data_IF_872355501688
#
_entry.id   IF_872355501688
#
_cell.length_a   1.000
_cell.length_b   1.000
_cell.length_c   1.000
_cell.angle_alpha   90.00
_cell.angle_beta   90.00
_cell.angle_gamma   90.00
#
_symmetry.space_group_name_H-M   'P 1'
#
loop_
_entity.id
_entity.type
_entity.pdbx_description
1 polymer ?
#
# COMPACT_ATOMS: atom_id res chain seq x y z
N UNK A 1 27.01 -9.12 -12.68
CA UNK A 1 26.23 -8.23 -12.47
C UNK A 1 24.89 -7.83 -11.61
N UNK A 2 24.51 -6.73 -10.92
CA UNK A 2 23.98 -6.50 -10.09
C UNK A 2 22.61 -6.66 -10.50
N UNK A 3 21.96 -7.40 -9.44
CA UNK A 3 20.40 -7.26 -9.29
C UNK A 3 19.96 -5.96 -8.74
N UNK A 4 20.04 -4.53 -9.14
CA UNK A 4 19.36 -3.56 -8.82
C UNK A 4 18.07 -4.00 -8.70
N UNK A 5 17.54 -3.70 -7.50
CA UNK A 5 15.80 -3.87 -7.26
C UNK A 5 15.47 -2.22 -8.40
N UNK A 6 14.44 -2.76 -9.02
CA UNK A 6 13.39 -1.80 -9.41
C UNK A 6 13.69 -0.42 -8.78
N UNK A 7 13.85 0.94 -9.96
CA UNK A 7 14.64 2.17 -9.19
C UNK A 7 13.33 2.57 -8.44
N UNK A 8 13.54 3.35 -7.29
CA UNK A 8 12.15 4.18 -6.84
C UNK A 8 11.66 5.10 -7.78
N UNK A 9 10.40 5.17 -8.39
CA UNK A 9 9.90 5.95 -9.31
C UNK A 9 8.88 6.67 -8.76
N UNK A 10 8.91 7.96 -9.43
CA UNK A 10 7.37 9.17 -8.74
C UNK A 10 6.61 8.25 -8.97
N UNK A 11 5.44 7.74 -7.63
CA UNK A 11 4.07 7.32 -7.71
C UNK A 11 3.13 8.67 -8.47
N UNK A 12 2.58 7.91 -9.82
CA UNK A 12 1.49 8.92 -10.41
C UNK A 12 0.81 9.48 -9.14
N UNK A 13 0.79 11.07 -10.02
CA UNK A 13 -0.39 12.09 -8.48
C UNK A 13 -1.62 11.42 -8.83
N UNK A 14 -2.54 10.81 -9.87
CA UNK A 14 -3.68 10.62 -10.08
C UNK A 14 -3.87 8.81 -9.71
N UNK A 15 -3.18 8.28 -9.63
CA UNK A 15 -3.00 6.67 -8.84
C UNK A 15 -3.06 7.57 -7.39
N UNK A 16 -2.53 8.32 -6.60
CA UNK A 16 -2.51 8.16 -5.44
C UNK A 16 -3.58 9.01 -4.91
N UNK A 17 -4.08 10.46 -5.74
CA UNK A 17 -5.47 10.80 -5.29
C UNK A 17 -6.25 9.69 -5.24
N UNK A 18 -6.64 8.68 -6.27
CA UNK A 18 -7.72 7.64 -6.30
C UNK A 18 -7.67 7.19 -5.09
N UNK A 19 -6.42 6.50 -4.46
CA UNK A 19 -6.06 5.17 -3.60
C UNK A 19 -6.53 6.26 -2.43
N UNK A 20 -5.86 7.45 -2.22
CA UNK A 20 -5.82 8.48 -1.04
C UNK A 20 -7.66 8.60 -0.59
N UNK A 21 -8.60 8.66 -1.46
CA UNK A 21 -9.59 9.47 -1.59
C UNK A 21 -10.63 8.19 -0.81
N UNK A 22 -10.28 6.78 -1.63
CA UNK A 22 -10.93 5.47 -1.40
C UNK A 22 -10.39 5.23 0.27
N UNK A 23 -9.13 5.26 0.50
CA UNK A 23 -8.90 4.85 2.01
C UNK A 23 -9.40 6.04 2.87
N UNK A 24 -9.49 7.31 2.57
CA UNK A 24 -10.63 8.32 3.64
C UNK A 24 -11.78 7.73 3.35
N UNK A 25 -12.15 7.51 2.81
CA UNK A 25 -13.71 7.24 3.07
C UNK A 25 -14.00 6.25 3.41
N UNK A 26 -13.29 4.76 3.32
CA UNK A 26 -13.18 3.69 4.12
C UNK A 26 -14.24 3.28 4.17
N UNK A 27 -14.63 2.79 2.85
CA UNK A 27 -16.00 1.71 2.34
C UNK A 27 -15.87 0.68 2.06
N UNK A 28 -16.34 -0.57 2.86
CA UNK A 28 -15.88 -2.03 2.45
C UNK A 28 -16.35 -2.63 1.65
N UNK A 29 -16.97 -2.02 0.61
CA UNK A 29 -16.88 -2.04 -0.80
C UNK A 29 -16.13 -2.30 -1.76
N UNK A 30 -15.06 -0.89 -1.62
CA UNK A 30 -14.44 -0.38 -2.17
C UNK A 30 -12.46 -0.28 -1.92
N UNK A 31 -12.72 -1.86 -0.70
CA UNK A 31 -11.56 -1.67 -0.01
C UNK A 31 -11.52 -3.04 0.15
N UNK A 32 -10.54 -4.02 -0.19
CA UNK A 32 -10.19 -5.79 -0.56
C UNK A 32 -9.00 -5.52 0.24
N UNK A 33 -8.93 -6.56 1.28
CA UNK A 33 -7.87 -6.35 2.15
C UNK A 33 -7.72 -7.70 2.01
N UNK A 34 -6.39 -8.57 1.49
CA UNK A 34 -6.01 -9.60 1.02
C UNK A 34 -5.98 -10.31 2.49
N UNK A 35 -6.17 -11.63 2.87
CA UNK A 35 -6.20 -12.44 4.31
C UNK A 35 -5.13 -11.88 4.96
N UNK A 36 -3.76 -12.07 3.95
CA UNK A 36 -2.60 -12.19 4.72
C UNK A 36 -2.20 -11.26 5.53
N UNK A 37 -2.86 -9.96 4.45
CA UNK A 37 -2.85 -8.15 4.68
C UNK A 37 -3.01 -8.00 6.12
N UNK A 38 -4.33 -8.51 6.43
CA UNK A 38 -5.01 -8.23 7.70
C UNK A 38 -4.56 -8.79 8.66
N UNK A 39 -4.25 -9.93 8.54
CA UNK A 39 -3.54 -10.76 9.82
C UNK A 39 -2.01 -10.72 10.03
N UNK A 40 -1.22 -10.04 9.06
CA UNK A 40 -0.03 -9.49 9.43
C UNK A 40 -0.03 -8.16 10.42
N UNK A 41 -0.65 -7.49 9.64
CA UNK A 41 -1.02 -6.24 10.35
C UNK A 41 -1.83 -6.10 11.86
N UNK A 42 -2.46 -6.89 12.03
CA UNK A 42 -3.33 -7.63 13.41
C UNK A 42 -2.50 -7.82 14.64
N UNK A 43 -1.21 -9.11 13.92
CA UNK A 43 -0.29 -9.85 14.75
C UNK A 43 0.49 -8.64 15.37
N UNK A 44 0.49 -7.74 14.16
CA UNK A 44 1.53 -6.77 14.85
C UNK A 44 0.98 -5.80 16.22
N UNK A 45 -0.27 -5.50 15.52
CA UNK A 45 -0.85 -4.09 15.80
C UNK A 45 -2.39 -4.80 16.32
N UNK A 46 -2.56 -5.34 17.16
CA UNK A 46 -4.03 -6.19 17.80
C UNK A 46 -4.93 -5.10 18.02
N UNK A 47 -4.78 -4.09 18.73
CA UNK A 47 -5.61 -2.91 19.10
C UNK A 47 -5.72 -2.13 17.90
N UNK A 48 -5.40 -1.86 16.94
CA UNK A 48 -5.87 -1.02 15.59
C UNK A 48 -6.66 -1.47 14.98
N UNK A 49 -7.73 -0.32 14.84
CA UNK A 49 -8.66 -0.67 13.53
C UNK A 49 -8.40 -0.78 12.56
N UNK A 50 -9.40 -0.95 11.45
CA UNK A 50 -9.24 -0.74 10.20
C UNK A 50 -8.89 0.45 9.44
N UNK A 51 -9.55 1.09 10.39
CA UNK A 51 -9.40 2.88 9.52
C UNK A 51 -8.37 3.37 9.93
N UNK A 52 -7.77 3.22 11.11
CA UNK A 52 -6.33 3.59 11.85
C UNK A 52 -5.26 3.27 10.48
N UNK A 53 -5.10 1.92 9.92
CA UNK A 53 -4.10 1.52 8.91
C UNK A 53 -4.32 2.28 7.70
N UNK A 54 -6.05 2.22 7.59
CA UNK A 54 -6.25 3.23 5.97
C UNK A 54 -5.59 4.49 6.41
N UNK A 55 -5.87 5.35 7.31
CA UNK A 55 -5.60 6.28 7.66
C UNK A 55 -3.47 6.67 7.15
N UNK A 56 -3.14 5.53 8.01
CA UNK A 56 -1.65 5.76 7.88
C UNK A 56 -1.13 5.53 6.51
N UNK A 57 -2.05 4.48 5.75
CA UNK A 57 -1.58 4.52 4.12
C UNK A 57 -1.86 6.09 3.30
N UNK A 58 -3.20 6.30 3.75
CA UNK A 58 -3.49 7.13 2.97
C UNK A 58 -2.24 8.77 3.37
N UNK A 59 -2.08 8.67 4.61
CA UNK A 59 -0.76 10.22 4.58
C UNK A 59 0.02 9.62 4.28
N UNK A 60 0.78 8.36 4.03
CA UNK A 60 1.80 8.19 3.05
C UNK A 60 1.84 8.38 2.03
N UNK A 61 0.35 8.50 1.31
CA UNK A 61 0.10 8.92 -0.16
C UNK A 61 0.07 10.32 -0.75
N UNK A 62 -0.02 11.10 0.87
CA UNK A 62 -0.73 12.30 0.16
C UNK A 62 0.28 13.32 -0.09
N UNK A 63 1.64 13.41 0.40
CA UNK A 63 2.85 14.42 0.32
C UNK A 63 2.56 14.75 -1.76
N UNK A 64 3.49 15.97 -1.89
CA UNK A 64 3.82 16.31 -3.55
C UNK A 64 3.95 15.43 -4.03
N UNK A 65 4.84 14.81 -3.72
CA UNK A 65 5.89 14.05 -4.31
C UNK A 65 6.16 12.65 -3.62
N UNK A 66 5.97 11.56 -3.80
CA UNK A 66 6.28 9.68 -3.24
C UNK A 66 6.82 8.89 -3.77
N UNK A 67 7.94 8.46 -3.59
CA UNK A 67 8.49 6.89 -3.95
C UNK A 67 8.19 6.04 -3.85
N UNK A 68 8.13 5.03 -4.99
CA UNK A 68 7.62 3.96 -5.14
C UNK A 68 8.08 2.26 -5.52
N UNK A 69 7.21 1.57 -5.82
CA UNK A 69 8.13 0.59 -7.07
C UNK A 69 6.71 0.15 -7.70
N UNK A 70 7.24 0.22 -8.98
CA UNK A 70 5.86 -0.21 -9.61
C UNK A 70 5.99 -2.28 -9.45
N UNK A 71 4.64 -2.50 -9.26
CA UNK A 71 4.73 -4.60 -9.17
C UNK A 71 3.90 -4.79 -10.42
N UNK A 72 4.88 -5.60 -10.79
CA UNK A 72 3.67 -6.28 -12.31
C UNK A 72 3.69 -7.59 -11.70
N UNK A 73 2.60 -8.47 -12.69
CA UNK A 73 2.70 -9.46 -12.67
C UNK A 73 1.62 -9.85 -11.89
N UNK A 74 0.53 -9.60 -10.89
CA UNK A 74 -0.17 -9.50 -9.71
C UNK A 74 -1.69 -10.48 -10.49
N UNK A 75 -2.00 -10.86 -9.84
CA UNK A 75 -3.06 -11.89 -10.63
C UNK A 75 -4.53 -11.02 -10.84
N UNK A 76 -4.99 -9.83 -9.88
CA UNK A 76 -6.12 -9.08 -10.40
C UNK A 76 -4.98 -8.24 -11.21
N UNK A 77 -5.95 -7.56 -11.96
CA UNK A 77 -5.62 -6.33 -12.94
C UNK A 77 -5.88 -4.71 -12.42
N UNK A 78 -5.07 -4.21 -12.77
CA UNK A 78 -4.77 -2.95 -12.25
C UNK A 78 -3.31 -2.54 -12.01
N UNK A 79 -3.16 -1.67 -11.50
CA UNK A 79 -2.12 -0.58 -11.40
C UNK A 79 -1.40 -1.12 -9.66
N UNK A 80 -0.18 -1.52 -9.99
CA UNK A 80 0.10 -1.78 -8.19
C UNK A 80 1.61 -1.17 -8.06
N UNK A 81 1.33 -0.71 -6.64
CA UNK A 81 2.63 -0.03 -6.70
C UNK A 81 2.97 0.14 -4.88
N UNK A 82 4.50 -0.65 -4.52
CA UNK A 82 4.71 -1.08 -3.31
C UNK A 82 5.54 0.20 -2.96
N UNK A 83 5.41 1.18 -1.91
CA UNK A 83 5.74 1.89 -0.80
C UNK A 83 5.99 1.72 0.56
N UNK A 84 6.68 2.55 0.90
CA UNK A 84 6.64 2.73 2.51
C UNK A 84 5.54 3.77 3.45
N UNK A 85 5.06 3.00 4.32
CA UNK A 85 4.05 3.97 4.99
C UNK A 85 4.96 3.49 6.77
N UNK A 86 4.41 4.45 7.75
CA UNK A 86 4.47 4.19 9.34
C UNK A 86 3.17 4.38 9.99
N UNK A 87 3.69 3.35 10.84
CA UNK A 87 1.66 3.39 11.67
C UNK A 87 3.10 3.18 13.10
N UNK A 88 2.55 3.71 14.27
CA UNK A 88 2.83 4.21 15.64
C UNK A 88 4.36 4.18 15.58
N UNK A 89 5.21 5.23 14.54
CA UNK A 89 6.60 5.25 14.63
C UNK A 89 7.47 3.71 14.06
N UNK A 90 6.40 2.65 13.97
CA UNK A 90 7.04 1.43 12.73
C UNK A 90 7.07 1.20 11.53
N UNK A 91 8.13 1.27 11.05
CA UNK A 91 8.40 1.72 9.40
C UNK A 91 7.54 0.05 8.64
N UNK A 92 6.65 0.49 7.33
CA UNK A 92 5.83 -0.78 7.32
C UNK A 92 6.03 -0.58 5.29
N UNK A 93 5.36 -1.77 5.19
CA UNK A 93 5.80 -2.30 3.92
C UNK A 93 4.35 -2.09 3.48
N UNK A 94 4.04 -1.23 2.43
CA UNK A 94 2.49 -1.39 1.99
C UNK A 94 2.92 -1.91 0.24
N UNK A 95 1.80 -2.35 -0.26
CA UNK A 95 1.33 -2.66 -1.87
C UNK A 95 0.38 -2.84 -1.56
N UNK A 96 -0.66 -2.02 -3.00
CA UNK A 96 -1.83 -1.61 -3.08
C UNK A 96 -2.08 -1.62 -4.75
N UNK A 97 -3.24 -2.14 -4.82
CA UNK A 97 -3.33 -2.14 -6.47
C UNK A 97 -4.76 -1.21 -6.62
N UNK A 98 -4.77 -0.32 -7.81
CA UNK A 98 -5.90 0.17 -8.39
C UNK A 98 -6.57 -0.27 -8.90
N UNK A 99 -7.19 -0.68 -8.77
CA UNK A 99 -8.43 -1.59 -9.69
C UNK A 99 -8.47 -0.41 -10.98
N UNK A 100 -8.53 -1.44 -12.81
CA UNK A 100 -9.02 -0.39 -13.87
C UNK A 100 -10.15 -0.05 -13.78
N UNK A 101 -11.31 0.05 -13.07
CA UNK A 101 -11.91 0.96 -13.20
C UNK A 101 -12.09 2.18 -12.32
N UNK A 102 -10.97 2.38 -11.32
CA UNK A 102 -10.25 3.63 -10.16
C UNK A 102 -11.05 3.36 -9.02
N UNK A 103 -12.32 2.65 -8.37
CA UNK A 103 -13.26 2.67 -7.60
C UNK A 103 -13.31 1.68 -6.86
N UNK A 104 -12.18 0.43 -6.96
CA UNK A 104 -11.94 -0.19 -5.98
C UNK A 104 -10.56 -0.68 -6.17
N UNK A 105 -9.32 -0.62 -4.18
CA UNK A 105 -8.10 -0.81 -3.97
C UNK A 105 -7.98 -2.61 -3.36
N UNK A 106 -6.84 -3.29 -4.04
CA UNK A 106 -6.70 -4.07 -3.16
C UNK A 106 -5.26 -4.00 -2.77
N UNK A 107 -5.69 -3.97 -1.41
CA UNK A 107 -4.08 -4.48 -0.58
C UNK A 107 -3.64 -5.91 -0.19
N UNK A 108 -2.56 -5.66 -1.05
CA UNK A 108 -1.73 -7.32 -0.54
C UNK A 108 -0.77 -7.01 0.59
N UNK A 109 -0.51 -5.95 0.88
CA UNK A 109 0.56 -6.20 2.08
C UNK A 109 -0.08 -4.96 2.78
N UNK A 110 0.78 -5.01 4.35
CA UNK A 110 0.61 -3.90 5.27
C UNK A 110 1.34 -4.37 6.36
N UNK A 111 2.77 -4.72 6.21
CA UNK A 111 3.77 -5.51 7.47
C UNK A 111 5.04 -4.86 7.46
N UNK A 112 5.57 -5.04 8.53
CA UNK A 112 6.68 -4.90 8.97
C UNK A 112 7.74 -5.84 7.49
N UNK A 113 8.85 -4.81 7.34
CA UNK A 113 9.30 -5.64 5.62
C UNK A 113 10.00 -6.93 6.00
N UNK A 114 9.81 -7.28 5.16
CA UNK A 114 10.54 -9.44 5.02
C UNK A 114 12.25 -8.74 4.58
N UNK A 115 12.83 -10.19 5.15
CA UNK A 115 13.93 -9.82 4.11
C UNK A 115 13.85 -9.27 2.85
N UNK A 116 14.48 -8.93 2.20
CA UNK A 116 14.73 -8.45 0.56
C UNK A 116 13.65 -6.82 0.35
N UNK A 117 12.72 -7.00 1.25
CA UNK A 117 12.06 -6.09 0.73
C UNK A 117 12.17 -4.44 1.59
N UNK A 118 13.65 -4.74 2.49
CA UNK A 118 14.13 -3.64 2.98
C UNK A 118 14.30 -2.80 1.94
N UNK A 119 14.94 -2.94 0.98
CA UNK A 119 15.67 -2.51 -0.17
C UNK A 119 14.95 -1.98 -1.09
N UNK A 120 13.44 -1.71 -0.92
CA UNK A 120 12.89 -0.80 -1.75
C UNK A 120 12.88 0.49 -1.94
#
# INVERSE_FOLDING_TARGET
MSHEPNPHLPIPAAWRKSVVAILRKGEKAQIVVKQRARDEFSARFPDAWPYDRNGALADALTPTEVLGRPIFGMDEPGEVWAFWFHFRNVKLYAKINLTPSGKLIIIYSAHVPLKGEDKL
#
